data_IF_971508806816
#
_entry.id   IF_971508806816
#
_cell.length_a   1.000
_cell.length_b   1.000
_cell.length_c   1.000
_cell.angle_alpha   90.00
_cell.angle_beta   90.00
_cell.angle_gamma   90.00
#
_symmetry.space_group_name_H-M   'P 1'
#
loop_
_entity.id
_entity.type
_entity.pdbx_description
1 polymer ?
#
# COMPACT_ATOMS: atom_id res chain seq x y z
N UNK A 1 11.93 -7.40 -16.13
CA UNK A 1 9.92 -7.26 -16.35
C UNK A 1 9.98 -8.03 -15.09
N UNK A 2 9.02 -7.50 -14.44
CA UNK A 2 8.36 -7.82 -12.94
C UNK A 2 7.07 -9.37 -13.17
N UNK A 3 7.75 -10.31 -12.84
CA UNK A 3 6.98 -11.77 -12.82
C UNK A 3 5.40 -11.52 -12.04
N UNK A 4 4.32 -11.62 -12.68
CA UNK A 4 3.22 -11.89 -12.00
C UNK A 4 2.49 -10.08 -12.28
N UNK A 5 3.22 -9.01 -12.18
CA UNK A 5 2.90 -8.12 -11.73
C UNK A 5 1.84 -7.27 -13.06
N UNK A 6 1.76 -7.61 -14.29
CA UNK A 6 0.45 -7.41 -15.03
C UNK A 6 -0.82 -7.95 -14.80
N UNK A 7 -0.65 -9.29 -14.35
CA UNK A 7 -1.45 -10.24 -13.95
C UNK A 7 -2.07 -9.98 -12.80
N UNK A 8 -1.69 -9.79 -11.47
CA UNK A 8 -1.74 -8.95 -10.67
C UNK A 8 -2.64 -7.38 -10.62
N UNK A 9 -2.21 -6.80 -11.52
CA UNK A 9 -3.12 -5.84 -12.16
C UNK A 9 -4.53 -5.89 -12.24
N UNK A 10 -3.90 -6.41 -13.47
CA UNK A 10 -5.62 -7.44 -14.13
C UNK A 10 -6.24 -7.67 -13.53
N UNK A 11 -6.34 -8.33 -12.51
CA UNK A 11 -6.49 -9.09 -11.35
C UNK A 11 -7.98 -8.16 -10.03
N UNK A 12 -7.37 -6.95 -10.25
CA UNK A 12 -7.62 -5.48 -9.46
C UNK A 12 -9.25 -5.22 -9.58
N UNK A 13 -10.16 -5.73 -7.90
CA UNK A 13 -11.67 -5.53 -8.33
C UNK A 13 -11.99 -3.90 -8.77
N UNK A 14 -13.18 -4.13 -9.66
CA UNK A 14 -13.25 -2.64 -10.06
C UNK A 14 -13.68 -1.12 -9.18
N UNK A 15 -14.15 -2.11 -7.69
CA UNK A 15 -14.45 -1.13 -6.77
C UNK A 15 -13.21 -0.88 -5.68
N UNK A 16 -11.61 -1.67 -6.33
CA UNK A 16 -10.98 -1.13 -5.52
C UNK A 16 -10.85 0.09 -5.56
N UNK A 17 -10.32 0.60 -3.83
CA UNK A 17 -10.39 2.01 -3.48
C UNK A 17 -8.62 2.58 -4.75
N UNK A 18 -7.75 1.33 -4.68
CA UNK A 18 -6.71 1.86 -5.54
C UNK A 18 -5.36 1.39 -5.30
N UNK A 19 -4.25 1.53 -4.52
CA UNK A 19 -2.81 0.30 -5.14
C UNK A 19 -2.11 0.29 -3.82
N UNK A 20 -1.27 -0.59 -3.16
CA UNK A 20 -0.31 -0.41 -2.14
C UNK A 20 1.10 -0.60 -3.11
N UNK A 21 1.83 0.03 -2.27
CA UNK A 21 3.53 -0.55 -2.87
C UNK A 21 4.02 -1.33 -2.02
N UNK A 22 4.93 -2.64 -2.58
CA UNK A 22 5.37 -3.32 -2.26
C UNK A 22 6.97 -3.52 -2.50
N UNK A 23 7.51 -4.21 -1.60
CA UNK A 23 9.13 -4.51 -1.91
C UNK A 23 9.87 -2.87 -2.11
N UNK A 24 9.87 -1.96 -1.30
CA UNK A 24 10.46 -0.69 -2.04
C UNK A 24 11.58 -0.43 -1.31
N UNK A 25 12.18 -1.06 -0.65
CA UNK A 25 13.25 -1.20 -0.03
C UNK A 25 14.32 -2.11 -0.75
N UNK A 26 15.62 -1.46 -0.46
CA UNK A 26 16.66 -1.84 -1.63
C UNK A 26 16.70 -3.48 -1.47
N UNK A 27 16.88 -3.87 -0.14
CA UNK A 27 17.27 -5.39 -0.02
C UNK A 27 16.40 -6.52 -0.49
N UNK A 28 14.97 -6.12 -0.48
CA UNK A 28 13.83 -6.77 -1.15
C UNK A 28 13.90 -6.91 -2.20
N UNK A 29 14.49 -5.75 -2.99
CA UNK A 29 14.82 -5.68 -4.89
C UNK A 29 15.75 -6.62 -4.95
N UNK A 30 16.54 -6.35 -4.50
CA UNK A 30 18.36 -7.17 -4.42
C UNK A 30 17.84 -8.68 -4.28
N UNK A 31 17.07 -9.29 -3.07
CA UNK A 31 16.52 -10.44 -2.65
C UNK A 31 15.79 -11.08 -4.06
N UNK A 32 14.89 -10.48 -4.49
CA UNK A 32 13.99 -10.56 -5.77
C UNK A 32 14.65 -10.43 -6.95
N UNK A 33 15.62 -10.12 -7.39
CA UNK A 33 16.05 -9.39 -8.63
C UNK A 33 15.04 -8.42 -9.42
N UNK A 34 15.02 -7.30 -8.33
CA UNK A 34 13.75 -6.58 -8.92
C UNK A 34 14.53 -5.08 -9.17
N UNK A 35 14.10 -4.63 -10.52
CA UNK A 35 14.59 -3.41 -10.65
C UNK A 35 14.05 -1.92 -10.11
N UNK A 36 13.38 -2.42 -9.01
CA UNK A 36 12.14 -1.52 -8.58
C UNK A 36 11.10 -1.99 -7.66
N UNK A 37 10.33 -1.09 -7.24
CA UNK A 37 9.04 -1.52 -6.34
C UNK A 37 7.69 -2.11 -7.04
N UNK A 38 7.62 -3.84 -6.30
CA UNK A 38 6.44 -3.99 -7.24
C UNK A 38 4.45 -3.55 -6.30
N UNK A 39 3.44 -3.21 -7.37
CA UNK A 39 1.90 -2.64 -7.08
C UNK A 39 1.25 -4.06 -6.82
N UNK A 40 0.47 -3.89 -5.85
CA UNK A 40 -0.78 -4.43 -5.31
C UNK A 40 -2.31 -3.68 -5.19
N UNK A 41 -3.15 -4.22 -4.96
CA UNK A 41 -4.25 -3.57 -5.51
C UNK A 41 -5.02 -3.67 -3.54
N UNK A 42 -5.36 -2.28 -3.20
CA UNK A 42 -6.35 -2.14 -2.23
C UNK A 42 -7.41 -2.96 -1.96
N UNK A 43 -7.53 -3.94 -1.06
CA UNK A 43 -8.97 -4.14 -0.06
C UNK A 43 -9.41 -3.57 0.92
N UNK A 44 -10.78 -3.54 1.26
CA UNK A 44 -11.23 -3.29 2.40
C UNK A 44 -10.89 -4.10 3.36
N UNK A 45 -11.02 -3.79 4.57
CA UNK A 45 -10.39 -4.68 5.60
C UNK A 45 -11.50 -5.67 5.94
N UNK A 46 -11.24 -6.99 5.32
CA UNK A 46 -12.05 -8.16 5.93
C UNK A 46 -11.89 -8.56 7.03
N UNK A 47 -12.53 -9.95 7.05
CA UNK A 47 -12.70 -10.31 8.62
C UNK A 47 -11.36 -11.38 8.79
N UNK A 48 -10.76 -10.83 8.29
CA UNK A 48 -8.69 -11.78 8.18
C UNK A 48 -8.30 -11.89 9.34
N UNK A 49 -8.09 -12.41 9.86
CA UNK A 49 -6.55 -12.99 10.67
C UNK A 49 -5.38 -12.08 10.62
N UNK A 50 -5.50 -11.25 10.19
CA UNK A 50 -4.27 -10.55 9.60
C UNK A 50 -3.40 -10.68 11.02
N UNK A 51 -1.91 -10.75 10.82
CA UNK A 51 -0.86 -11.27 11.68
C UNK A 51 -0.43 -9.76 12.12
N UNK A 52 -0.06 -9.12 11.10
CA UNK A 52 1.01 -7.64 11.11
C UNK A 52 0.23 -6.71 10.72
N UNK A 53 0.25 -5.07 10.89
CA UNK A 53 0.05 -3.97 10.95
C UNK A 53 1.29 -3.54 10.06
N UNK A 54 1.23 -2.51 9.20
CA UNK A 54 2.17 -1.80 8.44
C UNK A 54 1.53 -0.06 8.79
N UNK A 55 2.09 0.74 9.49
CA UNK A 55 1.89 2.03 8.98
C UNK A 55 2.38 2.68 8.25
N UNK A 56 1.26 3.07 6.95
CA UNK A 56 1.91 4.30 6.04
C UNK A 56 0.99 5.57 6.41
N UNK A 57 1.40 6.60 4.99
CA UNK A 57 0.59 7.20 4.81
C UNK A 57 0.27 7.31 2.88
N UNK A 58 -1.45 7.18 3.19
CA UNK A 58 -2.14 7.45 2.13
C UNK A 58 -2.55 8.21 1.19
N UNK A 59 -2.10 8.41 -0.13
CA UNK A 59 -2.38 9.58 -0.82
C UNK A 59 -3.35 9.60 -1.62
N UNK A 60 -4.11 10.25 -1.57
CA UNK A 60 -5.28 10.55 -2.72
C UNK A 60 -5.33 11.50 -3.85
N UNK A 61 -5.39 10.19 -5.18
CA UNK A 61 -4.99 10.86 -6.20
C UNK A 61 -6.00 11.85 -6.22
N UNK A 62 -5.78 13.08 -7.25
CA UNK A 62 -7.27 14.46 -7.80
C UNK A 62 -7.49 13.92 -9.09
N UNK A 63 -8.35 14.91 -9.95
CA UNK A 63 -8.43 15.40 -11.17
C UNK A 63 -7.96 15.44 -11.83
N UNK A 64 -6.53 15.84 -11.52
CA UNK A 64 -5.53 16.48 -12.15
C UNK A 64 -4.47 15.51 -12.05
N UNK A 65 -4.84 14.36 -11.92
CA UNK A 65 -3.58 13.29 -11.54
C UNK A 65 -2.62 13.50 -10.74
N UNK A 66 -2.55 14.43 -9.90
CA UNK A 66 -1.70 14.85 -8.86
C UNK A 66 -2.13 14.55 -7.55
N UNK A 67 -1.09 14.66 -6.59
CA UNK A 67 -1.91 14.31 -5.24
C UNK A 67 -2.75 15.10 -4.37
N UNK A 68 -4.08 15.15 -4.09
CA UNK A 68 -4.93 16.17 -3.70
C UNK A 68 -5.06 16.21 -2.13
N UNK A 69 -4.55 15.10 -1.40
CA UNK A 69 -4.38 14.67 -0.12
C UNK A 69 -4.02 13.84 0.43
N UNK A 70 -2.96 13.37 1.46
CA UNK A 70 -2.37 12.74 2.16
C UNK A 70 -3.23 12.53 3.68
N UNK A 71 -2.87 11.27 4.36
CA UNK A 71 -3.62 10.94 5.23
C UNK A 71 -3.14 9.67 5.95
N UNK A 72 -3.15 9.13 7.22
CA UNK A 72 -2.57 7.78 7.93
C UNK A 72 -3.05 6.74 7.51
N UNK A 73 -2.38 5.70 7.03
CA UNK A 73 -3.14 4.36 7.07
C UNK A 73 -2.68 3.70 7.46
N UNK A 74 -3.50 2.11 7.64
CA UNK A 74 -2.96 0.78 8.52
C UNK A 74 -2.86 -0.04 7.21
N UNK A 75 -1.93 -0.68 6.95
CA UNK A 75 -2.18 -1.77 5.64
C UNK A 75 -2.14 -2.67 7.10
N UNK A 76 -2.85 -3.91 6.55
CA UNK A 76 -3.12 -5.66 7.25
C UNK A 76 -2.74 -6.52 6.51
N UNK A 77 -1.65 -7.11 7.07
CA UNK A 77 -0.85 -8.14 6.14
C UNK A 77 -0.57 -9.40 6.72
N UNK A 78 -0.73 -10.60 6.36
CA UNK A 78 -0.59 -11.93 6.44
C UNK A 78 0.38 -12.53 5.65
N UNK A 79 1.70 -13.11 6.31
CA UNK A 79 3.14 -13.60 5.87
C UNK A 79 2.88 -14.68 5.62
N UNK A 80 2.96 -15.88 4.71
CA UNK A 80 2.95 -17.03 4.45
C UNK A 80 4.26 -17.39 4.39
N UNK A 81 4.88 -18.07 5.15
CA UNK A 81 6.24 -18.50 5.29
C UNK A 81 6.69 -19.16 4.54
N UNK A 82 5.67 -20.09 3.89
CA UNK A 82 5.67 -21.57 2.80
C UNK A 82 6.05 -20.80 1.49
N UNK A 83 5.33 -19.74 1.36
CA UNK A 83 5.40 -18.76 -0.32
C UNK A 83 6.87 -17.86 0.07
N UNK A 84 8.08 -18.34 -0.96
CA UNK A 84 8.79 -17.68 -0.93
C UNK A 84 9.57 -17.11 -2.21
N UNK A 85 8.77 -17.71 -2.92
CA UNK A 85 8.79 -17.16 -4.75
C UNK A 85 8.22 -15.70 -4.74
N UNK A 86 8.22 -14.62 -5.88
CA UNK A 86 7.87 -13.78 -5.82
C UNK A 86 6.27 -13.95 -6.80
N UNK A 87 6.80 -14.78 -7.83
CA UNK A 87 4.94 -15.27 -8.36
C UNK A 87 4.03 -15.59 -7.65
N UNK A 88 4.08 -16.29 -6.23
CA UNK A 88 3.21 -16.97 -5.11
C UNK A 88 2.76 -15.14 -4.25
N UNK A 89 3.79 -14.51 -3.89
CA UNK A 89 3.54 -13.76 -2.92
C UNK A 89 2.54 -12.54 -4.11
N UNK A 90 3.42 -12.46 -5.34
CA UNK A 90 2.58 -11.61 -6.12
C UNK A 90 1.19 -11.87 -6.20
N UNK A 91 0.92 -13.35 -6.55
CA UNK A 91 -0.40 -14.16 -7.18
C UNK A 91 -1.56 -13.56 -5.67
N UNK A 92 -0.89 -13.63 -4.36
CA UNK A 92 -1.39 -12.45 -3.14
C UNK A 92 -1.81 -12.04 -2.49
N UNK A 93 -1.84 -10.97 -3.92
CA UNK A 93 -1.41 -9.47 -3.85
C UNK A 93 -0.39 -8.74 -2.71
N UNK A 94 0.86 -9.60 -2.81
CA UNK A 94 1.53 -8.75 -1.92
C UNK A 94 1.66 -8.57 -0.46
N UNK A 95 0.43 -10.28 0.37
CA UNK A 95 0.32 -10.42 1.47
C UNK A 95 -0.10 -9.43 2.06
N UNK A 96 -1.24 -8.18 1.25
CA UNK A 96 -2.01 -7.60 1.84
C UNK A 96 -3.73 -8.35 1.72
N UNK A 97 -4.05 -7.66 2.79
CA UNK A 97 -5.10 -8.06 3.72
C UNK A 97 -6.59 -7.06 3.23
N UNK A 98 -5.93 -6.04 3.52
CA UNK A 98 -6.99 -4.75 4.32
C UNK A 98 -6.02 -4.01 4.58
N UNK A 99 -7.03 -2.64 4.36
CA UNK A 99 -6.18 -1.22 4.59
C UNK A 99 -7.58 -0.43 5.88
N UNK A 100 -6.98 0.20 6.37
CA UNK A 100 -7.88 1.19 7.48
C UNK A 100 -7.16 2.38 6.94
N UNK A 101 -7.83 3.31 6.29
CA UNK A 101 -7.83 4.74 6.06
C UNK A 101 -8.47 5.74 7.24
N UNK A 102 -6.93 7.11 7.47
CA UNK A 102 -7.83 7.94 7.89
C UNK A 102 -8.08 9.12 7.48
N UNK A 103 -8.46 9.95 7.63
CA UNK A 103 -8.78 11.41 7.49
C UNK A 103 -8.12 12.20 7.02
N UNK A 104 -8.46 11.81 4.78
CA UNK A 104 -7.37 13.30 4.16
C UNK A 104 -7.21 14.42 4.53
N UNK A 105 -6.13 14.79 4.68
CA UNK A 105 -5.74 16.31 4.86
C UNK A 105 -5.14 16.89 3.56
N UNK A 106 -6.22 18.32 2.90
CA UNK A 106 -6.47 17.99 1.48
C UNK A 106 -5.28 19.00 1.56
N UNK A 107 -4.18 19.28 0.26
CA UNK A 107 -3.17 19.90 -0.17
C UNK A 107 -2.10 19.94 0.54
N UNK A 108 -1.90 18.96 1.62
CA UNK A 108 -0.30 18.46 2.31
C UNK A 108 0.45 17.86 1.54
N UNK A 109 1.49 18.25 1.69
CA UNK A 109 2.91 17.66 1.05
C UNK A 109 3.82 16.92 1.65
N UNK A 110 4.25 15.89 1.23
CA UNK A 110 5.07 14.61 2.18
C UNK A 110 5.85 14.13 0.48
N UNK A 111 7.53 14.49 0.74
CA UNK A 111 8.29 14.08 -0.01
C UNK A 111 8.52 12.72 -0.86
N UNK A 112 9.00 12.02 0.39
CA UNK A 112 8.66 10.22 0.11
C UNK A 112 7.52 10.11 -0.66
N UNK A 113 5.92 10.58 -0.09
CA UNK A 113 4.94 9.99 0.03
C UNK A 113 4.97 10.49 -1.76
N UNK A 114 5.36 11.28 -2.56
CA UNK A 114 5.19 11.99 -3.52
C UNK A 114 6.24 10.93 -4.59
N UNK A 115 6.99 11.04 -4.20
CA UNK A 115 8.30 9.97 -4.47
C UNK A 115 7.60 8.44 -5.20
N UNK A 116 6.92 8.16 -4.07
CA UNK A 116 6.11 6.82 -3.93
C UNK A 116 5.17 6.58 -4.83
N UNK A 117 4.21 7.72 -4.97
CA UNK A 117 3.00 7.61 -6.39
C UNK A 117 4.02 7.72 -7.10
N UNK A 118 4.52 8.63 -7.86
CA UNK A 118 5.45 8.57 -9.06
C UNK A 118 5.57 7.27 -9.65
N UNK A 119 6.87 6.45 -8.69
CA UNK A 119 7.12 4.99 -8.86
C UNK A 119 5.93 4.08 -9.17
N UNK A 120 4.95 4.24 -8.09
CA UNK A 120 3.45 3.03 -8.10
C UNK A 120 2.63 3.38 -9.84
N UNK A 121 3.03 4.71 -10.29
CA UNK A 121 2.41 5.69 -10.95
C UNK A 121 3.15 5.06 -12.47
N UNK A 122 4.45 5.23 -12.11
CA UNK A 122 5.94 4.00 -13.36
C UNK A 122 5.23 2.93 -13.43
N UNK A 123 5.11 1.94 -12.60
CA UNK A 123 4.84 0.36 -12.97
C UNK A 123 3.49 0.22 -13.21
N UNK A 124 3.11 1.08 -12.59
CA UNK A 124 1.34 0.34 -13.47
C UNK A 124 1.59 0.78 -14.68
N UNK A 125 2.10 2.01 -14.61
CA UNK A 125 2.07 2.50 -16.88
C UNK A 125 2.93 0.93 -17.57
N UNK A 126 3.94 0.85 -17.01
CA UNK A 126 4.70 -0.50 -17.51
C UNK A 126 4.21 -1.95 -17.28
N UNK A 127 2.88 -2.39 -16.81
CA UNK A 127 2.56 -3.04 -16.92
C UNK A 127 1.41 -3.09 -17.01
N UNK A 128 0.67 -2.45 -17.81
CA UNK A 128 -0.69 -2.11 -18.71
C UNK A 128 -2.08 -1.64 -17.47
N UNK A 129 -1.58 -1.49 -16.46
CA UNK A 129 -2.41 -0.22 -15.56
C UNK A 129 -2.69 1.01 -16.10
N UNK A 130 -3.11 1.82 -14.67
CA UNK A 130 -3.24 3.16 -14.95
C UNK A 130 -3.48 3.92 -13.55
N UNK A 131 -2.83 5.07 -13.21
CA UNK A 131 -3.32 5.80 -11.72
C UNK A 131 -4.33 6.56 -11.92
N UNK A 132 -5.49 6.19 -11.68
CA UNK A 132 -6.99 7.15 -12.09
C UNK A 132 -6.98 8.17 -10.94
N UNK A 133 -7.49 9.17 -11.24
CA UNK A 133 -8.51 9.79 -10.61
C UNK A 133 -9.37 9.34 -9.32
N UNK A 134 -9.20 10.00 -8.33
CA UNK A 134 -9.77 9.16 -6.96
C UNK A 134 -9.42 7.68 -6.97
N UNK A 135 -8.37 7.33 -6.85
CA UNK A 135 -7.88 6.10 -6.56
C UNK A 135 -6.61 6.89 -5.24
N UNK A 136 -6.85 5.81 -4.03
CA UNK A 136 -5.65 6.03 -3.28
C UNK A 136 -4.77 5.21 -3.63
N UNK A 137 -2.71 5.59 -2.85
CA UNK A 137 -1.99 4.86 -2.77
C UNK A 137 -1.86 4.80 -1.51
N UNK A 138 -1.34 3.35 -0.81
CA UNK A 138 -0.03 3.76 0.43
C UNK A 138 0.91 3.44 0.02
N UNK A 139 1.92 4.22 0.68
CA UNK A 139 3.45 4.25 0.03
C UNK A 139 4.66 3.66 0.46
N UNK A 140 4.27 2.47 1.56
CA UNK A 140 5.00 1.91 2.29
C UNK A 140 5.33 1.70 3.71
N UNK A 141 5.86 1.16 4.34
CA UNK A 141 5.88 1.14 5.50
C UNK A 141 6.73 1.96 6.62
N UNK A 142 6.48 2.77 7.58
CA UNK A 142 6.77 3.66 7.99
C UNK A 142 7.61 3.03 9.68
N UNK A 143 6.25 2.05 9.85
CA UNK A 143 6.70 1.24 11.08
C UNK A 143 5.75 -0.33 10.96
N UNK A 144 6.56 -1.52 11.34
CA UNK A 144 5.42 -2.64 11.25
C UNK A 144 5.64 -3.16 12.56
N UNK A 145 4.10 -4.51 12.92
CA UNK A 145 4.09 -4.46 13.85
C UNK A 145 3.35 -5.87 13.91
N UNK A 146 3.42 -6.58 14.56
CA UNK A 146 2.26 -7.81 15.13
C UNK A 146 1.16 -7.61 16.16
N UNK A 147 -0.26 -7.86 15.48
CA UNK A 147 -1.35 -7.75 16.09
C UNK A 147 -1.62 -8.42 17.34
N UNK A 148 -1.80 -7.55 18.05
CA UNK A 148 -1.88 -8.06 19.58
C UNK A 148 -4.05 -8.09 19.87
N UNK A 149 -4.52 -9.20 19.54
CA UNK A 149 -6.12 -8.66 20.43
C UNK A 149 -6.92 -8.15 21.36
N UNK A 150 -7.54 -7.07 21.17
CA UNK A 150 -7.75 -6.26 21.78
C UNK A 150 -6.67 -4.72 22.34
N UNK A 151 -5.83 -4.68 21.92
CA UNK A 151 -4.98 -3.47 21.57
C UNK A 151 -5.63 -3.14 19.94
N UNK A 152 -5.53 -1.78 20.72
CA UNK A 152 -6.11 -0.58 19.22
C UNK A 152 -4.45 -0.56 18.07
N UNK A 153 -4.60 -0.73 17.13
CA UNK A 153 -3.86 -0.37 16.35
C UNK A 153 -3.89 1.73 15.93
N UNK A 154 -2.82 2.11 16.29
CA UNK A 154 -2.88 3.92 16.14
C UNK A 154 -2.15 4.16 15.20
N UNK A 155 -1.60 4.57 14.01
CA UNK A 155 -0.91 5.44 13.20
C UNK A 155 -1.18 6.65 13.66
N UNK A 156 -0.17 7.56 14.01
CA UNK A 156 -0.14 8.88 14.77
C UNK A 156 0.37 9.89 14.12
N UNK A 157 0.30 10.55 12.92
CA UNK A 157 1.13 11.65 11.60
C UNK A 157 0.85 13.03 12.51
N UNK A 158 0.40 12.91 13.26
CA UNK A 158 0.09 14.52 13.66
C UNK A 158 1.44 15.30 13.87
N UNK A 159 2.79 14.94 13.81
CA UNK A 159 3.69 15.67 13.87
C UNK A 159 4.26 15.99 12.42
N UNK A 160 3.73 14.71 11.29
CA UNK A 160 3.84 15.55 9.85
C UNK A 160 2.58 16.37 9.85
N UNK A 161 1.67 16.84 10.25
CA UNK A 161 0.46 17.65 10.26
C UNK A 161 -0.36 16.70 9.48
N UNK A 162 -0.32 15.17 9.39
CA UNK A 162 -1.63 14.42 8.71
C UNK A 162 -2.59 13.78 8.96
N UNK A 163 -2.66 13.93 10.27
CA UNK A 163 -3.46 13.53 11.42
C UNK A 163 -3.25 12.03 12.25
N UNK A 164 -4.55 11.49 12.57
CA UNK A 164 -4.02 10.00 13.37
C UNK A 164 -5.39 8.93 12.44
N UNK A 165 -5.08 7.59 12.39
CA UNK A 165 -6.23 6.99 12.75
C UNK A 165 -5.90 5.73 13.36
N UNK A 166 -7.08 4.93 14.13
CA UNK A 166 -7.52 4.12 15.13
C UNK A 166 -8.26 2.89 14.56
N UNK A 167 -7.58 1.87 14.97
CA UNK A 167 -8.41 0.66 14.47
C UNK A 167 -7.97 -0.29 15.64
N UNK A 168 -9.44 -1.18 16.04
CA UNK A 168 -9.33 -2.48 16.89
C UNK A 168 -9.86 -3.51 16.53
N UNK A 169 -8.62 -4.11 16.07
CA UNK A 169 -8.90 -5.83 15.71
C UNK A 169 -9.58 -6.77 16.23
#
# INVERSE_FOLDING_TARGET
MIPGQRELIARAPGDSPGWKIGFNIPAAQEHFGLDGPVVGYLAPPGPVEAAIWEYEIAAWIGTDGGIAALGPAIELVTIDPSKERLEEIMAGNIHHRGVILGDPVVGAQHETATEMVERARLVLADHGGELRPGAVVITGALEVGEIVPGEPLTNDLSELHLGSVSHRP
#
